data_IF_242138625509
#
_entry.id   IF_242138625509
#
_cell.length_a   1.000
_cell.length_b   1.000
_cell.length_c   1.000
_cell.angle_alpha   90.00
_cell.angle_beta   90.00
_cell.angle_gamma   90.00
#
_symmetry.space_group_name_H-M   'P 1'
#
loop_
_entity.id
_entity.type
_entity.pdbx_description
1 polymer ?
#
# COMPACT_ATOMS: atom_id res chain seq x y z
N UNK A 1 -5.51 -30.81 0.13
CA UNK A 1 -4.75 -29.81 1.08
C UNK A 1 -3.62 -30.08 0.33
N UNK A 2 -2.89 -28.88 -1.00
CA UNK A 2 -1.91 -28.58 -1.56
C UNK A 2 -1.08 -27.68 -0.31
N UNK A 3 0.36 -28.59 -0.44
CA UNK A 3 1.48 -28.40 0.81
C UNK A 3 1.74 -26.78 0.40
N UNK A 4 1.74 -25.86 1.06
CA UNK A 4 2.31 -24.14 1.17
C UNK A 4 4.01 -24.44 0.94
N UNK A 5 4.83 -24.91 -0.31
CA UNK A 5 5.85 -25.36 -0.17
C UNK A 5 6.84 -24.74 -0.72
N UNK A 6 6.38 -24.05 -1.80
CA UNK A 6 7.49 -23.34 -2.22
C UNK A 6 7.45 -21.98 -1.61
N UNK A 7 8.67 -21.43 -1.13
CA UNK A 7 9.21 -19.89 -0.40
C UNK A 7 8.62 -19.02 -2.03
N UNK A 8 8.45 -17.87 -1.48
CA UNK A 8 8.28 -17.11 -2.75
C UNK A 8 9.77 -16.25 -2.14
N UNK A 9 10.21 -15.64 -3.78
CA UNK A 9 11.19 -14.09 -3.28
C UNK A 9 10.41 -13.35 -2.07
N UNK A 10 9.72 -12.89 -2.21
CA UNK A 10 8.91 -12.16 -1.18
C UNK A 10 9.65 -12.57 0.50
N UNK A 11 9.29 -13.87 0.70
CA UNK A 11 9.95 -14.63 1.64
C UNK A 11 11.06 -14.69 1.88
N UNK A 12 11.64 -14.70 1.10
CA UNK A 12 13.65 -15.32 1.46
C UNK A 12 14.14 -14.13 1.05
N UNK A 13 13.67 -12.82 0.45
CA UNK A 13 14.46 -11.74 0.34
C UNK A 13 14.00 -10.76 1.18
N UNK A 14 13.29 -10.59 1.91
CA UNK A 14 12.57 -9.86 2.46
C UNK A 14 11.06 -8.49 1.52
N UNK A 15 11.84 -8.74 0.03
CA UNK A 15 10.71 -7.97 -0.72
C UNK A 15 10.98 -8.71 -2.16
N UNK A 16 9.78 -8.24 -2.98
CA UNK A 16 9.95 -8.53 -4.18
C UNK A 16 9.13 -7.63 -5.50
N UNK A 17 9.34 -7.72 -6.39
CA UNK A 17 9.03 -6.75 -7.61
C UNK A 17 8.27 -7.60 -8.67
N UNK A 18 7.01 -7.18 -9.15
CA UNK A 18 6.22 -7.69 -9.98
C UNK A 18 5.77 -6.88 -10.97
N UNK A 19 5.14 -7.23 -12.10
CA UNK A 19 4.23 -6.84 -13.36
C UNK A 19 3.68 -6.93 -13.20
N UNK A 20 2.00 -7.09 -12.61
CA UNK A 20 1.05 -7.17 -12.48
C UNK A 20 0.11 -6.96 -13.78
N UNK A 21 0.70 -6.17 -14.53
CA UNK A 21 -0.10 -6.07 -15.99
C UNK A 21 0.05 -7.18 -16.97
N UNK A 22 1.50 -7.44 -17.12
CA UNK A 22 1.70 -8.44 -17.78
C UNK A 22 0.92 -9.76 -16.93
N UNK A 23 1.28 -10.35 -15.40
CA UNK A 23 0.09 -11.33 -14.80
C UNK A 23 -0.63 -11.61 -15.10
N UNK A 24 -1.73 -10.83 -14.88
CA UNK A 24 -2.60 -10.55 -15.15
C UNK A 24 -3.22 -10.06 -16.91
N UNK A 25 -2.41 -9.93 -18.04
CA UNK A 25 -2.78 -9.47 -18.99
C UNK A 25 -4.03 -8.42 -19.21
N UNK A 26 -3.51 -7.78 -18.73
CA UNK A 26 -4.33 -6.26 -18.48
C UNK A 26 -3.64 -5.10 -18.79
N UNK A 27 -4.32 -4.69 -19.68
CA UNK A 27 -3.48 -3.28 -20.60
C UNK A 27 -4.28 -1.87 -19.79
N UNK A 28 -3.70 -0.92 -20.24
CA UNK A 28 -4.03 0.57 -19.26
C UNK A 28 -5.90 0.71 -20.45
N UNK A 29 -6.02 0.14 -21.66
CA UNK A 29 -7.77 0.47 -22.06
C UNK A 29 -8.10 -0.44 -21.42
N UNK A 30 -8.17 -1.48 -21.00
CA UNK A 30 -9.33 -2.33 -20.44
C UNK A 30 -10.29 -1.64 -19.03
N UNK A 31 -11.03 -2.01 -19.59
CA UNK A 31 -12.70 -1.09 -18.91
C UNK A 31 -12.33 -1.14 -16.84
N UNK A 32 -12.28 -2.13 -16.67
CA UNK A 32 -11.49 -2.93 -15.26
C UNK A 32 -10.99 -1.71 -14.40
N UNK A 33 -9.70 -1.68 -15.40
CA UNK A 33 -8.33 -1.03 -15.18
C UNK A 33 -8.89 0.84 -15.59
N UNK A 34 -9.29 1.04 -16.13
CA UNK A 34 -10.10 2.55 -16.31
C UNK A 34 -10.58 2.94 -14.94
N UNK A 35 -11.90 1.48 -14.67
CA UNK A 35 -12.99 1.95 -13.77
C UNK A 35 -12.25 2.23 -12.64
N UNK A 36 -10.90 1.64 -12.37
CA UNK A 36 -10.22 1.39 -11.15
C UNK A 36 -9.06 3.07 -11.09
N UNK A 37 -8.84 3.31 -12.39
CA UNK A 37 -8.36 4.46 -12.35
C UNK A 37 -9.25 5.69 -12.25
N UNK A 38 -10.19 5.65 -12.36
CA UNK A 38 -11.29 6.52 -11.94
C UNK A 38 -11.60 6.67 -10.64
N UNK A 39 -11.71 6.27 -9.68
CA UNK A 39 -11.76 6.24 -8.26
C UNK A 39 -10.42 6.86 -7.99
N UNK A 40 -9.41 7.72 -8.69
CA UNK A 40 -8.38 8.06 -7.61
C UNK A 40 -8.61 9.62 -8.25
N UNK A 41 -9.22 9.77 -9.53
CA UNK A 41 -9.59 11.09 -9.52
C UNK A 41 -10.35 12.22 -8.24
N UNK A 42 -11.07 11.85 -7.69
CA UNK A 42 -11.88 12.69 -7.11
C UNK A 42 -11.27 12.13 -5.55
N UNK A 43 -9.98 11.53 -5.11
CA UNK A 43 -10.04 10.99 -3.44
C UNK A 43 -10.17 11.75 -2.76
N UNK A 44 -10.44 12.22 -1.60
CA UNK A 44 -10.37 13.34 -0.93
C UNK A 44 -9.38 13.45 0.01
N UNK A 45 -8.96 14.42 0.28
CA UNK A 45 -7.47 15.09 1.04
C UNK A 45 -7.52 13.94 2.38
N UNK A 46 -6.15 13.56 2.75
CA UNK A 46 -6.21 12.48 4.03
C UNK A 46 -6.65 13.39 4.66
N UNK A 47 -7.11 13.65 6.12
CA UNK A 47 -7.29 13.83 7.10
C UNK A 47 -5.99 14.26 8.11
N UNK A 48 -5.43 13.56 8.00
CA UNK A 48 -3.88 13.58 9.09
C UNK A 48 -3.07 13.73 8.37
N UNK A 49 -2.97 14.41 6.93
CA UNK A 49 -1.73 14.66 6.15
C UNK A 49 -2.42 15.74 4.86
N UNK A 50 -2.76 16.69 5.98
CA UNK A 50 -3.28 17.71 4.95
C UNK A 50 -2.33 18.41 4.14
N UNK A 51 -1.35 18.69 5.07
CA UNK A 51 -0.33 19.80 4.26
C UNK A 51 1.23 19.13 3.40
N UNK A 52 0.71 17.57 3.29
CA UNK A 52 1.64 16.78 2.58
C UNK A 52 0.46 16.04 0.89
N UNK A 53 0.10 17.42 0.52
CA UNK A 53 -0.24 16.37 -0.50
C UNK A 53 -0.99 15.29 -0.87
N UNK A 54 -1.49 14.92 0.30
CA UNK A 54 -2.32 13.54 0.73
C UNK A 54 -3.32 13.31 0.45
N UNK A 55 -3.82 12.69 -0.73
CA UNK A 55 -5.33 12.30 -0.82
C UNK A 55 -5.59 10.56 -0.60
N UNK A 56 -6.65 10.37 -0.35
CA UNK A 56 -6.82 8.86 0.39
C UNK A 56 -8.13 8.07 0.40
N UNK A 57 -8.34 7.18 0.27
CA UNK A 57 -9.74 6.24 0.75
C UNK A 57 -8.48 4.89 1.33
N UNK A 58 -10.25 4.08 2.20
CA UNK A 58 -9.47 3.30 2.95
C UNK A 58 -10.60 2.11 3.15
N UNK A 59 -10.79 0.92 2.88
CA UNK A 59 -11.32 -0.02 3.07
C UNK A 59 -10.56 -1.35 4.08
N UNK A 60 -11.98 -1.62 5.35
CA UNK A 60 -10.66 -3.03 5.76
C UNK A 60 -11.78 -4.39 5.20
N UNK A 61 -11.01 -5.59 4.91
CA UNK A 61 -11.40 -6.86 4.63
C UNK A 61 -11.00 -8.00 5.73
N UNK A 62 -11.69 -9.16 5.72
CA UNK A 62 -11.47 -10.56 6.20
C UNK A 62 -10.70 -11.45 5.09
N UNK A 63 -9.64 -11.61 5.19
CA UNK A 63 -9.66 -12.89 4.46
C UNK A 63 -9.24 -14.39 5.01
N UNK A 64 -9.69 -14.87 4.59
CA UNK A 64 -9.76 -16.87 5.45
C UNK A 64 -8.59 -17.68 4.64
N UNK A 65 -7.85 -17.95 5.65
CA UNK A 65 -6.61 -18.25 4.73
C UNK A 65 -6.38 -19.92 4.32
N UNK A 66 -7.71 -20.54 4.95
CA UNK A 66 -8.07 -21.93 4.67
C UNK A 66 -9.48 -22.37 3.76
N UNK A 67 -10.10 -21.17 3.48
CA UNK A 67 -10.96 -21.29 2.29
C UNK A 67 -10.54 -20.69 0.89
N UNK A 68 -9.57 -19.60 1.20
CA UNK A 68 -9.24 -18.11 0.56
C UNK A 68 -10.53 -17.48 -0.20
N UNK A 69 -11.58 -17.67 0.95
CA UNK A 69 -12.51 -16.13 0.83
C UNK A 69 -12.02 -15.17 1.18
N UNK A 70 -12.67 -13.79 0.69
CA UNK A 70 -12.53 -12.64 1.07
C UNK A 70 -14.24 -11.93 1.12
N UNK A 71 -14.15 -10.91 2.48
CA UNK A 71 -15.28 -10.25 2.69
C UNK A 71 -14.63 -8.80 3.11
N UNK A 72 -15.37 -7.98 2.35
CA UNK A 72 -15.34 -6.79 2.81
C UNK A 72 -15.83 -6.05 4.80
N UNK A 73 -15.10 -5.97 5.80
CA UNK A 73 -15.54 -5.28 6.76
C UNK A 73 -16.84 -3.80 6.62
N UNK A 74 -17.86 -3.89 6.90
CA UNK A 74 -18.59 -3.04 6.96
C UNK A 74 -18.19 -1.39 7.14
N UNK A 75 -18.63 -0.38 6.83
CA UNK A 75 -17.96 0.82 6.99
C UNK A 75 -18.78 1.31 8.33
N UNK A 76 -18.23 2.56 8.74
CA UNK A 76 -19.23 3.39 9.94
C UNK A 76 -19.21 4.39 9.27
N UNK A 77 -20.95 4.81 10.00
CA UNK A 77 -21.32 6.17 9.09
C UNK A 77 -21.46 7.32 10.22
N UNK A 78 -20.35 8.08 10.44
CA UNK A 78 -19.60 9.07 11.28
C UNK A 78 -20.28 10.60 11.07
N UNK A 79 -21.41 10.53 11.23
CA UNK A 79 -22.80 11.61 10.81
C UNK A 79 -22.02 12.43 9.66
N UNK A 80 -21.27 14.02 10.06
CA UNK A 80 -20.89 14.59 8.66
C UNK A 80 -20.05 14.06 7.87
N UNK A 81 -19.51 13.28 8.88
CA UNK A 81 -17.81 13.03 8.39
C UNK A 81 -18.22 11.84 7.28
N UNK A 82 -19.59 11.80 7.12
CA UNK A 82 -19.53 10.01 5.95
C UNK A 82 -19.25 8.94 6.28
N UNK A 83 -19.48 8.28 5.75
CA UNK A 83 -18.56 6.48 5.48
C UNK A 83 -17.33 6.69 5.80
N UNK A 84 -16.81 5.84 7.45
CA UNK A 84 -15.02 6.06 7.51
C UNK A 84 -14.48 4.78 8.18
N UNK A 85 -13.40 4.65 7.91
CA UNK A 85 -12.95 3.49 8.35
C UNK A 85 -11.92 3.53 9.17
N UNK A 86 -12.25 2.58 10.47
CA UNK A 86 -10.52 2.82 11.26
C UNK A 86 -9.61 1.83 11.04
N UNK A 87 -7.98 2.60 10.82
CA UNK A 87 -7.13 2.12 10.65
C UNK A 87 -6.30 3.03 11.59
N UNK A 88 -5.76 1.61 12.46
CA UNK A 88 -4.85 1.46 13.47
C UNK A 88 -3.31 0.48 13.41
N UNK A 89 -1.76 1.20 13.37
CA UNK A 89 -0.96 0.73 13.08
C UNK A 89 0.27 0.45 14.40
N UNK A 90 -0.40 1.16 15.75
CA UNK A 90 -0.08 0.88 17.19
C UNK A 90 1.27 1.98 17.12
N UNK A 91 2.43 1.44 17.48
CA UNK A 91 3.24 2.14 17.81
C UNK A 91 4.60 2.18 16.41
N UNK A 92 4.10 1.59 15.77
CA UNK A 92 5.20 1.71 14.30
C UNK A 92 5.29 2.53 13.39
N UNK A 93 3.99 3.41 13.69
CA UNK A 93 3.87 4.93 12.67
C UNK A 93 4.24 5.98 13.53
N UNK A 94 5.46 6.43 13.55
CA UNK A 94 5.82 7.20 14.59
C UNK A 94 4.72 8.73 14.91
N UNK A 95 4.41 8.74 13.54
CA UNK A 95 2.97 10.12 13.21
C UNK A 95 2.13 10.09 14.09
N UNK A 96 1.53 8.56 14.04
CA UNK A 96 0.24 8.25 14.64
C UNK A 96 0.24 7.44 16.26
N UNK A 97 1.28 7.25 16.98
CA UNK A 97 1.25 6.21 18.00
C UNK A 97 0.15 6.57 19.14
N UNK A 98 -0.46 5.52 18.94
CA UNK A 98 -1.53 5.25 19.63
C UNK A 98 -3.69 5.84 19.45
N UNK A 99 -2.84 6.10 18.12
CA UNK A 99 -4.24 6.83 17.07
C UNK A 99 -4.69 5.95 16.58
N UNK A 100 -5.80 5.91 16.64
CA UNK A 100 -7.00 5.25 15.63
C UNK A 100 -7.58 6.39 14.50
N UNK A 101 -6.95 6.31 13.09
CA UNK A 101 -7.08 7.28 12.30
C UNK A 101 -8.79 6.50 11.47
N UNK A 102 -9.55 8.00 11.31
CA UNK A 102 -10.79 7.58 10.16
C UNK A 102 -10.56 7.85 9.32
N UNK A 103 -10.42 7.18 8.11
CA UNK A 103 -9.95 7.84 6.74
C UNK A 103 -11.27 7.65 6.55
N UNK A 104 -12.22 7.89 5.17
CA UNK A 104 -12.63 8.07 4.52
C UNK A 104 -13.27 6.35 3.31
N UNK A 105 -14.15 5.84 3.78
CA UNK A 105 -14.16 4.79 2.56
C UNK A 105 -14.19 4.67 1.44
N UNK A 106 -13.67 3.27 0.72
CA UNK A 106 -13.83 2.94 -0.27
C UNK A 106 -14.55 3.05 -1.12
N UNK A 107 -15.19 3.78 -2.56
CA UNK A 107 -16.84 3.51 -3.02
C UNK A 107 -16.87 1.81 -3.35
N UNK A 108 -18.07 1.68 -3.55
CA UNK A 108 -18.81 0.17 -4.04
C UNK A 108 -17.87 -0.29 -5.23
N UNK A 109 -17.89 0.82 -6.26
CA UNK A 109 -17.13 0.68 -7.70
C UNK A 109 -15.80 -0.09 -7.55
N UNK A 110 -15.49 0.91 -6.41
CA UNK A 110 -13.69 0.25 -6.21
C UNK A 110 -13.55 -1.18 -5.51
N UNK A 111 -14.11 -1.22 -4.51
CA UNK A 111 -14.36 -2.34 -3.64
C UNK A 111 -14.66 -3.34 -4.59
N UNK A 112 -15.64 -3.24 -5.98
CA UNK A 112 -16.35 -4.43 -6.59
C UNK A 112 -15.40 -4.27 -8.07
N UNK A 113 -14.34 -3.91 -8.15
CA UNK A 113 -13.27 -3.88 -9.13
C UNK A 113 -12.06 -5.16 -9.58
N UNK A 114 -12.90 -6.09 -10.25
CA UNK A 114 -11.88 -7.28 -10.70
C UNK A 114 -10.52 -6.87 -10.27
N UNK A 115 -9.51 -5.99 -10.46
CA UNK A 115 -8.02 -5.98 -10.86
C UNK A 115 -7.99 -6.06 -8.84
N UNK A 116 -9.02 -4.78 -8.30
CA UNK A 116 -8.55 -5.34 -6.57
C UNK A 116 -8.84 -6.70 -6.21
N UNK A 117 -9.76 -7.54 -6.80
CA UNK A 117 -9.94 -8.89 -6.26
C UNK A 117 -8.84 -9.59 -6.86
N UNK A 118 -8.29 -9.95 -7.92
CA UNK A 118 -7.31 -9.92 -8.45
C UNK A 118 -5.72 -9.57 -7.44
N UNK A 119 -5.82 -8.71 -7.06
CA UNK A 119 -4.04 -7.99 -6.45
C UNK A 119 -4.89 -8.60 -4.92
N UNK A 120 -5.45 -8.83 -4.74
CA UNK A 120 -5.60 -9.32 -3.26
C UNK A 120 -5.59 -10.91 -3.38
N UNK A 121 -6.04 -11.80 -4.51
CA UNK A 121 -5.48 -13.00 -4.08
C UNK A 121 -3.92 -13.28 -4.82
N UNK A 122 -3.53 -12.51 -5.84
CA UNK A 122 -2.29 -12.43 -6.30
C UNK A 122 -0.95 -12.12 -4.83
N UNK A 123 -1.60 -10.98 -3.87
CA UNK A 123 -0.91 -10.59 -2.88
C UNK A 123 -0.91 -12.05 -1.89
N UNK A 124 -2.28 -11.96 -1.62
CA UNK A 124 -1.92 -13.50 -0.75
C UNK A 124 -1.43 -14.84 -0.95
N UNK A 125 -0.95 -14.69 -1.76
CA UNK A 125 -0.33 -16.25 -2.62
C UNK A 125 1.34 -15.69 -2.27
N UNK A 126 1.80 -14.36 -2.42
CA UNK A 126 3.52 -14.40 -1.50
C UNK A 126 3.43 -14.41 -0.86
N UNK A 127 2.33 -14.11 0.13
CA UNK A 127 2.73 -14.52 1.60
C UNK A 127 2.85 -15.93 2.39
N UNK A 128 3.78 -15.57 3.45
CA UNK A 128 3.46 -17.15 4.28
C UNK A 128 3.36 -16.79 5.73
N UNK A 129 2.52 -17.83 6.22
CA UNK A 129 2.07 -17.70 7.49
C UNK A 129 2.11 -19.07 7.79
N UNK A 130 2.79 -18.70 9.62
CA UNK A 130 3.03 -20.00 10.36
C UNK A 130 1.60 -20.57 10.69
N UNK A 131 1.59 -21.92 11.10
CA UNK A 131 0.52 -22.48 11.27
C UNK A 131 -0.15 -22.01 12.13
N UNK A 132 -0.10 -21.26 13.31
CA UNK A 132 -0.79 -20.87 14.50
C UNK A 132 -1.41 -19.13 13.55
N UNK A 133 -0.71 -18.79 13.04
CA UNK A 133 -1.26 -17.73 11.86
C UNK A 133 -2.70 -17.87 10.58
N UNK A 134 -1.67 -18.98 10.20
CA UNK A 134 -2.76 -19.45 9.32
C UNK A 134 -3.85 -19.95 9.41
N UNK A 135 -4.27 -20.30 11.05
CA UNK A 135 -5.54 -20.48 11.79
C UNK A 135 -6.45 -19.62 11.79
N UNK A 136 -5.85 -18.16 11.85
CA UNK A 136 -6.69 -16.93 12.10
C UNK A 136 -7.41 -16.69 10.60
N UNK A 137 -8.13 -15.98 11.10
CA UNK A 137 -8.66 -14.60 9.69
C UNK A 137 -7.67 -13.43 9.75
N UNK A 138 -6.57 -13.43 8.50
CA UNK A 138 -6.31 -12.09 8.30
C UNK A 138 -7.54 -10.74 8.55
N UNK A 139 -6.87 -9.85 8.67
CA UNK A 139 -7.26 -8.80 8.40
C UNK A 139 -6.72 -8.28 7.07
N UNK A 140 -7.49 -7.54 6.34
CA UNK A 140 -6.62 -7.14 5.01
C UNK A 140 -7.18 -5.55 5.18
N UNK A 141 -6.50 -4.22 4.83
CA UNK A 141 -6.02 -3.25 4.85
C UNK A 141 -6.28 -2.83 3.50
N UNK A 142 -6.96 -2.03 2.38
CA UNK A 142 -7.03 -1.87 1.07
C UNK A 142 -6.94 -0.45 1.18
N UNK A 143 -5.75 0.54 0.71
CA UNK A 143 -5.62 2.18 0.62
C UNK A 143 -5.48 2.56 -1.24
N UNK A 144 -6.39 3.54 -0.85
CA UNK A 144 -6.45 4.05 -2.58
C UNK A 144 -5.96 5.07 -2.23
N UNK A 145 -4.52 5.67 -2.06
CA UNK A 145 -3.47 6.83 -1.89
C UNK A 145 -3.16 7.26 -3.23
N UNK A 146 -3.24 8.75 -3.72
CA UNK A 146 -2.66 9.79 -4.47
C UNK A 146 -2.16 11.26 -3.67
N UNK A 147 -0.95 11.04 -4.22
CA UNK A 147 0.28 12.32 -3.94
C UNK A 147 -0.16 13.18 -4.86
N UNK A 148 -0.51 13.97 -4.46
CA UNK A 148 -0.40 15.63 -5.88
C UNK A 148 0.42 16.60 -5.21
N UNK A 149 1.04 17.28 -6.44
CA UNK A 149 1.52 18.51 -5.64
C UNK A 149 1.35 19.46 -7.25
N UNK A 150 1.00 20.54 -7.13
CA UNK A 150 0.37 21.56 -7.94
C UNK A 150 1.42 22.67 -7.98
N UNK A 151 1.62 22.56 -6.89
CA UNK A 151 3.23 23.91 -7.14
C UNK A 151 4.34 23.69 -7.11
N UNK A 152 5.24 24.05 -8.20
CA UNK A 152 6.31 23.56 -8.16
C UNK A 152 7.36 23.62 -7.10
N UNK A 153 7.50 24.37 -5.90
CA UNK A 153 7.99 24.74 -4.84
C UNK A 153 7.92 23.79 -3.20
N UNK A 154 6.55 22.98 -3.91
CA UNK A 154 6.25 21.96 -2.78
C UNK A 154 6.67 20.97 -3.21
N UNK A 155 6.22 19.71 -2.13
CA UNK A 155 6.88 18.31 -2.24
C UNK A 155 5.15 17.59 -1.94
N UNK A 156 4.94 16.20 -1.75
CA UNK A 156 3.94 15.20 -1.25
C UNK A 156 4.86 14.38 -0.94
N UNK A 157 4.51 13.92 0.10
CA UNK A 157 4.84 13.09 0.93
C UNK A 157 3.96 11.71 1.07
N UNK A 158 4.87 10.42 1.33
CA UNK A 158 4.42 9.51 1.60
C UNK A 158 4.57 8.97 2.93
N UNK A 159 4.37 9.21 4.36
CA UNK A 159 4.35 9.27 5.82
C UNK A 159 4.62 7.88 6.29
N UNK A 160 5.44 7.38 6.74
CA UNK A 160 6.53 8.39 7.43
C UNK A 160 7.47 8.80 6.14
N UNK A 161 8.47 9.63 6.35
CA UNK A 161 9.50 10.23 5.62
C UNK A 161 10.85 9.88 5.63
N UNK A 162 10.58 8.54 6.38
CA UNK A 162 12.17 8.28 6.59
C UNK A 162 12.27 6.61 6.18
N UNK A 163 12.82 5.62 6.25
CA UNK A 163 12.65 4.41 6.44
C UNK A 163 12.17 4.45 7.51
N UNK A 164 11.42 3.48 6.93
CA UNK A 164 10.35 2.51 8.38
C UNK A 164 9.42 1.15 8.44
N UNK A 165 9.07 0.57 9.15
CA UNK A 165 8.38 -0.84 9.27
C UNK A 165 6.69 -0.42 9.51
N UNK A 166 5.78 -0.67 8.81
CA UNK A 166 4.28 -0.61 8.79
C UNK A 166 3.82 -1.50 10.57
N UNK A 167 4.33 -2.61 10.57
CA UNK A 167 4.08 -3.50 11.70
C UNK A 167 2.75 -4.58 11.47
N UNK A 168 2.47 -4.17 9.91
CA UNK A 168 1.68 -5.36 9.34
C UNK A 168 2.59 -6.46 8.38
N UNK A 169 2.57 -7.43 9.08
CA UNK A 169 3.61 -8.48 8.25
C UNK A 169 4.03 -8.92 6.79
N UNK A 170 3.19 -8.35 6.12
CA UNK A 170 2.97 -7.91 4.41
C UNK A 170 2.35 -6.91 4.11
N UNK A 171 2.99 -6.09 3.56
CA UNK A 171 2.39 -4.62 2.48
C UNK A 171 3.03 -4.79 0.96
N UNK A 172 2.03 -4.76 0.24
CA UNK A 172 2.16 -4.36 -1.19
C UNK A 172 2.05 -3.05 -1.24
N UNK A 173 2.23 -2.73 -2.46
CA UNK A 173 1.96 -1.06 -3.36
C UNK A 173 2.09 -1.44 -4.60
N UNK A 174 1.06 -1.51 -5.53
CA UNK A 174 0.75 -1.57 -6.75
C UNK A 174 0.41 -0.08 -7.28
N UNK A 175 1.24 0.35 -8.54
CA UNK A 175 1.26 1.53 -9.25
C UNK A 175 -0.51 1.76 -10.18
N UNK A 176 -0.94 2.62 -9.89
CA UNK A 176 -1.97 2.88 -10.64
C UNK A 176 -1.98 3.95 -11.99
N UNK A 177 -1.14 4.94 -11.15
CA UNK A 177 -0.28 5.35 -12.25
C UNK A 177 0.86 6.47 -12.03
N UNK A 178 1.48 7.17 -12.77
CA UNK A 178 2.15 8.35 -12.29
C UNK A 178 2.39 9.84 -13.47
N UNK A 179 1.90 10.88 -13.16
CA UNK A 179 1.75 11.87 -14.30
C UNK A 179 2.78 13.09 -13.88
N UNK A 180 3.27 13.10 -14.72
CA UNK A 180 3.97 14.93 -14.17
C UNK A 180 4.64 15.01 -12.97
N UNK A 181 5.12 14.01 -12.83
CA UNK A 181 6.44 13.94 -11.10
C UNK A 181 7.86 13.65 -11.21
N UNK A 182 8.39 13.80 -10.34
CA UNK A 182 9.64 13.23 -10.46
C UNK A 182 9.93 13.12 -8.99
N UNK A 183 10.75 12.07 -8.54
CA UNK A 183 10.99 11.52 -7.14
C UNK A 183 9.64 10.43 -7.17
N UNK A 184 9.32 9.85 -5.87
CA UNK A 184 8.81 8.38 -5.75
C UNK A 184 9.50 7.39 -5.40
N UNK A 185 10.62 7.47 -5.90
CA UNK A 185 12.21 6.29 -5.67
C UNK A 185 11.51 5.63 -4.39
N UNK A 186 11.31 4.03 -4.33
CA UNK A 186 11.37 3.25 -3.00
C UNK A 186 12.20 2.82 -3.14
N UNK A 187 13.24 2.81 -1.76
CA UNK A 187 14.46 2.21 -1.23
C UNK A 187 14.30 1.08 -0.30
N UNK A 188 15.07 -0.02 -0.68
CA UNK A 188 14.41 -0.61 0.50
C UNK A 188 15.80 -1.06 1.52
N UNK A 189 15.93 -1.26 2.19
CA UNK A 189 16.91 -1.31 3.39
C UNK A 189 16.43 -2.46 4.48
N UNK A 190 18.01 -3.40 5.15
CA UNK A 190 17.96 -3.51 6.33
C UNK A 190 17.19 -2.74 7.76
N UNK A 191 16.55 -3.92 8.52
CA UNK A 191 15.51 -3.11 9.66
C UNK A 191 16.35 -2.14 10.53
N UNK A 192 17.51 -2.19 10.46
CA UNK A 192 18.54 -1.06 11.59
C UNK A 192 18.73 -0.41 11.50
N UNK A 193 18.03 0.01 9.94
CA UNK A 193 18.07 1.42 9.44
C UNK A 193 16.49 2.01 9.36
N UNK A 194 15.41 1.55 10.52
CA UNK A 194 14.40 1.97 10.66
C UNK A 194 14.73 3.67 11.18
N UNK A 195 14.28 4.93 11.13
CA UNK A 195 14.29 6.26 11.47
C UNK A 195 15.46 6.72 10.62
N UNK A 196 16.00 6.36 9.60
CA UNK A 196 16.91 6.83 9.13
C UNK A 196 16.73 7.34 7.61
N UNK A 197 16.94 8.40 6.86
CA UNK A 197 17.14 8.81 5.80
C UNK A 197 17.70 7.84 4.82
N UNK A 198 17.31 7.45 3.24
CA UNK A 198 18.22 6.66 2.46
C UNK A 198 19.43 6.99 2.22
N UNK A 199 20.30 8.78 2.62
CA UNK A 199 21.44 8.99 2.50
C UNK A 199 22.12 8.81 3.81
N UNK A 200 21.50 7.93 4.72
CA UNK A 200 22.09 7.90 6.09
C UNK A 200 22.47 6.35 6.54
N UNK A 201 22.09 5.70 5.09
CA UNK A 201 22.36 4.10 4.82
C UNK A 201 24.15 4.01 4.18
N UNK A 202 24.30 3.18 4.84
CA UNK A 202 25.97 2.74 4.30
C UNK A 202 26.56 2.78 2.52
N UNK A 203 27.01 3.10 2.11
CA UNK A 203 27.05 2.28 0.35
C UNK A 203 26.99 0.85 0.46
N UNK A 204 26.47 -0.01 -0.16
CA UNK A 204 26.58 -1.01 -0.18
C UNK A 204 25.46 -1.69 1.33
N UNK A 205 24.55 -1.57 2.25
CA UNK A 205 23.76 -2.29 2.66
C UNK A 205 22.51 -1.61 2.38
N UNK A 206 22.03 -0.65 1.45
CA UNK A 206 20.58 -0.67 0.21
C UNK A 206 20.62 -1.68 -0.10
N UNK A 207 19.59 -2.56 0.09
CA UNK A 207 18.88 -3.83 -0.39
C UNK A 207 18.78 -3.69 -2.24
N UNK A 208 17.99 -2.72 -2.10
CA UNK A 208 16.89 -2.36 -3.85
C UNK A 208 16.70 -0.58 -3.64
N UNK A 209 17.26 -0.27 -4.87
CA UNK A 209 16.67 1.02 -5.01
C UNK A 209 15.68 1.15 -6.48
N UNK A 210 14.46 1.77 -6.64
CA UNK A 210 14.00 1.50 -7.76
C UNK A 210 12.74 2.63 -7.97
N UNK A 211 11.98 3.23 -8.69
CA UNK A 211 10.74 3.58 -9.02
C UNK A 211 9.47 2.45 -9.52
N UNK A 212 8.45 2.59 -9.32
CA UNK A 212 7.67 2.17 -10.05
C UNK A 212 7.17 3.34 -11.11
N UNK A 213 7.04 3.03 -12.35
CA UNK A 213 6.83 3.48 -13.53
C UNK A 213 5.64 3.59 -14.85
N UNK A 214 5.11 2.12 -14.62
CA UNK A 214 4.19 1.29 -15.46
C UNK A 214 3.06 1.09 -14.61
N UNK A 215 2.01 1.04 -14.80
CA UNK A 215 1.05 0.94 -14.78
C UNK A 215 0.78 -0.60 -13.79
N UNK A 216 0.61 -0.81 -12.50
CA UNK A 216 0.12 -2.32 -12.07
C UNK A 216 2.06 -3.11 -11.79
N UNK A 217 2.93 -2.25 -12.10
CA UNK A 217 4.14 -2.33 -11.58
C UNK A 217 3.97 -2.37 -9.70
N UNK A 218 4.46 -3.30 -9.71
CA UNK A 218 4.00 -3.50 -8.35
C UNK A 218 5.25 -4.10 -7.33
N UNK A 219 5.51 -3.89 -5.50
CA UNK A 219 6.49 -4.26 -5.03
C UNK A 219 5.62 -4.62 -3.49
N UNK A 220 6.10 -5.95 -3.17
CA UNK A 220 5.69 -5.93 -1.63
C UNK A 220 7.10 -6.28 -0.77
N UNK A 221 6.98 -6.27 0.75
CA UNK A 221 7.81 -6.55 1.49
C UNK A 221 7.30 -7.21 2.92
N UNK A 222 8.26 -7.89 3.61
CA UNK A 222 7.97 -8.83 4.32
C UNK A 222 8.53 -7.85 5.64
N UNK A 223 7.61 -7.09 6.62
CA UNK A 223 8.27 -5.93 6.96
C UNK A 223 9.04 -6.46 8.57
N UNK A 224 8.72 -7.29 8.72
CA UNK A 224 10.17 -7.65 9.81
C UNK A 224 11.05 -8.23 9.03
N UNK A 225 11.44 -8.20 7.93
CA UNK A 225 13.03 -8.68 7.19
C UNK A 225 13.43 -7.12 6.61
N UNK A 226 12.66 -6.42 6.70
CA UNK A 226 13.15 -5.06 5.72
C UNK A 226 12.50 -3.38 6.48
N UNK A 227 13.15 -3.02 6.72
CA UNK A 227 12.28 -1.27 6.33
C UNK A 227 12.78 -0.73 4.62
N UNK A 228 11.61 -0.43 4.75
CA UNK A 228 11.07 0.70 3.49
C UNK A 228 10.72 1.94 3.33
N UNK A 229 11.29 2.59 2.18
CA UNK A 229 10.67 4.26 1.63
C UNK A 229 10.50 4.26 0.43
N UNK A 230 9.28 5.44 0.71
CA UNK A 230 8.92 6.25 -1.09
C UNK A 230 9.75 7.62 -0.34
N UNK A 231 10.43 8.16 -1.77
CA UNK A 231 11.15 9.62 -1.61
C UNK A 231 9.80 10.56 -1.67
N UNK A 232 9.63 11.54 -1.39
CA UNK A 232 8.83 12.43 -1.98
C UNK A 232 8.34 12.90 -3.47
N UNK A 233 7.36 12.92 -4.03
CA UNK A 233 7.64 13.43 -5.22
C UNK A 233 7.10 14.83 -5.22
N UNK A 234 7.49 15.63 -6.44
CA UNK A 234 7.49 17.12 -7.07
C UNK A 234 6.90 17.14 -8.49
N UNK A 235 6.52 18.05 -8.99
CA UNK A 235 5.76 17.95 -9.94
C UNK A 235 7.04 18.40 -10.91
N UNK A 236 6.50 17.38 -12.24
CA UNK A 236 7.23 17.34 -13.50
C UNK A 236 7.38 18.86 -13.99
N UNK A 237 7.92 19.06 -15.51
CA UNK A 237 8.27 20.12 -15.70
C UNK A 237 7.03 21.07 -16.61
N UNK A 238 6.01 19.66 -16.60
CA UNK A 238 4.43 20.40 -17.08
C UNK A 238 4.03 21.18 -16.41
N UNK A 239 3.10 22.31 -16.51
CA UNK A 239 2.31 23.25 -15.61
C UNK A 239 0.86 22.43 -15.07
N UNK A 240 0.57 21.18 -15.51
CA UNK A 240 -0.49 20.11 -14.83
C UNK A 240 0.02 19.86 -13.52
N UNK A 241 -0.55 19.70 -12.67
CA UNK A 241 -0.73 18.83 -11.17
C UNK A 241 0.29 17.59 -11.67
N UNK A 242 1.38 17.95 -10.81
CA UNK A 242 2.23 15.81 -10.73
C UNK A 242 1.48 15.22 -9.89
N UNK A 243 1.02 13.70 -10.16
CA UNK A 243 0.28 12.68 -9.62
C UNK A 243 0.89 11.20 -9.78
N UNK A 244 1.09 10.65 -8.15
CA UNK A 244 1.60 9.53 -8.34
C UNK A 244 0.65 8.90 -7.41
N UNK A 245 -0.31 7.41 -7.85
CA UNK A 245 -1.34 7.06 -7.56
C UNK A 245 -1.06 5.52 -7.18
N UNK A 246 -1.51 5.18 -6.04
CA UNK A 246 -0.78 3.50 -5.87
C UNK A 246 -2.36 2.96 -5.10
N UNK A 247 -2.78 1.91 -5.18
CA UNK A 247 -3.18 1.07 -4.62
C UNK A 247 -2.63 0.33 -3.30
N UNK A 248 -2.75 0.20 -1.99
CA UNK A 248 -1.29 -0.18 -0.97
C UNK A 248 -2.49 -1.22 -0.18
N UNK A 249 -1.58 -2.84 -0.02
CA UNK A 249 -2.93 -3.72 0.62
C UNK A 249 -1.71 -3.97 1.70
N UNK A 250 -2.11 -4.68 2.91
CA UNK A 250 -1.70 -4.83 3.70
C UNK A 250 -2.34 -6.16 4.46
N UNK A 251 -1.82 -6.69 5.09
CA UNK A 251 -2.33 -8.08 5.93
C UNK A 251 -1.65 -8.94 6.96
N UNK A 252 -2.60 -8.70 8.40
CA UNK A 252 -2.19 -9.24 9.55
C UNK A 252 -3.19 -9.61 10.17
N UNK A 253 -2.39 -10.59 11.07
CA UNK A 253 -3.83 -11.74 11.48
C UNK A 253 -4.39 -11.45 12.66
N UNK A 254 -5.69 -11.59 12.56
CA UNK A 254 -6.67 -11.61 13.73
C UNK A 254 -6.69 -12.14 14.95
N UNK A 255 -5.45 -11.95 15.89
CA UNK A 255 -5.21 -12.71 17.06
C UNK A 255 -6.39 -12.59 18.12
N UNK A 256 -6.93 -13.28 18.87
CA UNK A 256 -7.46 -13.19 20.06
C UNK A 256 -6.73 -12.62 21.19
N UNK A 257 -7.09 -11.68 21.54
CA UNK A 257 -6.21 -10.81 23.09
C UNK A 257 -6.82 -11.34 24.15
N UNK A 258 -6.42 -12.13 24.71
CA UNK A 258 -7.66 -13.37 25.87
C UNK A 258 -6.96 -12.79 27.29
#
# INVERSE_FOLDING_TARGET
MQTLTESTALVENGFARWDLAEEFGITETDASFQALRAEFVDLPPDPYATEEGRNRRYARGIFLPWSREFSWIPDTHLGERGWMNGYWQADHNPDYVGVVRKLPAMSETARNNPIIREILSFDFAQTRWSRSDAAFPLHVGVHLIKLAVDDPGREAISSPNELHQDGEPFVFAHLVYRRNVVGGSNVIAPPKFRGKLPEDVPKGETLAEFELTKPLESYGVTDEKVSHYVSPIRRGPSPETGERAVVLVDFTPMRQHI
#
